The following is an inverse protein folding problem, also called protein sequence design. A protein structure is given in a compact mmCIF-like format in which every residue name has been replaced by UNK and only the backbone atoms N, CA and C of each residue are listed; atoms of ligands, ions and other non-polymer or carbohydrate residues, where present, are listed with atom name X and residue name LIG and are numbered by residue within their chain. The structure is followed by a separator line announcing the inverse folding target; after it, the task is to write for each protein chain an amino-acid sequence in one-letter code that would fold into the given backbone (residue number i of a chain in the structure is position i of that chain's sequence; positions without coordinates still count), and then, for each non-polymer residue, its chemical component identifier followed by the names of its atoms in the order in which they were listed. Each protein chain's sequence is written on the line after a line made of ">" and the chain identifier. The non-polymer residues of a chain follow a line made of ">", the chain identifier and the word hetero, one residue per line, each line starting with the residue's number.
data_IF_072108070041
#
_entry.id   IF_072108070041
#
_cell.length_a   1.000
_cell.length_b   1.000
_cell.length_c   1.000
_cell.angle_alpha   90.00
_cell.angle_beta   90.00
_cell.angle_gamma   90.00
#
_symmetry.space_group_name_H-M   'P 1'
#
loop_
_entity.id
_entity.type
_entity.pdbx_description
1 polymer ?
#
# COMPACT_ATOMS: atom_id res chain seq x y z
N UNK A 1 22.79 -83.60 -24.99
CA UNK A 1 24.17 -83.31 -26.56
C UNK A 1 23.41 -81.68 -26.20
N UNK A 2 24.34 -80.32 -25.94
CA UNK A 2 24.08 -79.16 -26.17
C UNK A 2 22.99 -78.13 -25.31
N UNK A 3 23.51 -77.70 -24.28
CA UNK A 3 22.64 -76.48 -23.54
C UNK A 3 22.38 -75.35 -24.61
N UNK A 4 21.48 -74.40 -24.26
CA UNK A 4 22.08 -73.27 -24.13
C UNK A 4 21.30 -72.05 -23.20
N UNK A 5 21.59 -71.71 -22.27
CA UNK A 5 21.17 -70.67 -21.46
C UNK A 5 20.96 -69.53 -22.41
N UNK A 6 19.79 -68.44 -21.95
CA UNK A 6 19.62 -67.64 -22.32
C UNK A 6 19.56 -66.60 -20.99
N UNK A 7 20.39 -65.58 -20.76
CA UNK A 7 20.85 -64.26 -19.64
C UNK A 7 19.29 -63.68 -19.89
N UNK A 8 19.11 -63.03 -18.73
CA UNK A 8 17.94 -61.99 -18.48
C UNK A 8 18.83 -60.68 -18.97
N UNK A 9 18.11 -59.87 -20.13
CA UNK A 9 18.82 -58.47 -20.89
C UNK A 9 18.90 -57.50 -19.46
N UNK A 10 19.84 -57.29 -18.85
CA UNK A 10 20.03 -56.42 -18.02
C UNK A 10 20.29 -55.03 -18.10
N UNK A 11 19.68 -54.71 -19.56
CA UNK A 11 19.66 -53.19 -20.28
C UNK A 11 18.67 -52.03 -20.17
N UNK A 12 17.90 -52.56 -19.35
CA UNK A 12 16.53 -51.59 -19.39
C UNK A 12 16.64 -50.91 -18.02
N UNK A 13 17.24 -50.86 -17.42
CA UNK A 13 17.12 -49.88 -15.90
C UNK A 13 18.57 -48.52 -15.80
N UNK A 14 18.82 -48.49 -16.82
CA UNK A 14 19.65 -47.24 -16.64
C UNK A 14 19.14 -45.64 -16.92
N UNK A 15 18.26 -45.76 -18.13
CA UNK A 15 18.19 -44.11 -18.44
C UNK A 15 16.75 -43.97 -17.49
N UNK A 16 16.31 -44.33 -16.79
CA UNK A 16 14.88 -44.33 -16.17
C UNK A 16 15.61 -42.76 -14.78
N UNK A 17 16.49 -43.87 -14.52
CA UNK A 17 17.45 -42.87 -13.63
C UNK A 17 18.23 -41.42 -13.94
N UNK A 18 18.55 -41.58 -15.29
CA UNK A 18 19.03 -40.00 -15.61
C UNK A 18 18.19 -38.95 -16.11
N UNK A 19 16.62 -39.53 -16.29
CA UNK A 19 15.75 -38.39 -16.20
C UNK A 19 15.01 -38.07 -15.37
N UNK A 20 15.06 -38.89 -13.92
CA UNK A 20 14.62 -38.27 -12.30
C UNK A 20 15.88 -37.28 -12.33
N UNK A 21 17.15 -37.31 -12.07
CA UNK A 21 18.21 -36.71 -11.62
C UNK A 21 18.17 -34.89 -12.25
N UNK A 22 17.15 -35.05 -13.80
CA UNK A 22 17.23 -33.51 -14.10
C UNK A 22 15.90 -32.74 -13.94
N UNK A 23 14.82 -33.24 -13.34
CA UNK A 23 13.97 -33.21 -12.86
C UNK A 23 13.67 -32.57 -11.42
N UNK A 24 14.66 -33.24 -10.78
CA UNK A 24 15.21 -33.19 -9.25
C UNK A 24 15.77 -31.69 -9.07
N UNK A 25 16.59 -31.22 -10.23
CA UNK A 25 17.25 -29.83 -10.48
C UNK A 25 16.31 -29.20 -11.08
N UNK A 26 15.69 -29.33 -11.45
CA UNK A 26 14.65 -28.30 -11.93
C UNK A 26 13.97 -27.93 -11.03
N UNK A 27 13.03 -29.05 -9.93
CA UNK A 27 12.21 -28.72 -8.52
C UNK A 27 13.01 -28.07 -8.16
N UNK A 28 13.97 -28.37 -7.71
CA UNK A 28 15.23 -27.70 -6.68
C UNK A 28 15.29 -26.34 -6.74
N UNK A 29 15.51 -25.67 -8.35
CA UNK A 29 15.29 -24.36 -8.57
C UNK A 29 14.38 -23.94 -8.89
N UNK A 30 13.55 -24.38 -8.94
CA UNK A 30 12.02 -23.90 -9.59
C UNK A 30 11.20 -23.56 -7.88
N UNK A 31 11.06 -24.65 -7.01
CA UNK A 31 10.45 -24.46 -5.62
C UNK A 31 11.04 -23.19 -4.73
N UNK A 32 12.24 -22.74 -4.98
CA UNK A 32 12.97 -21.79 -4.24
C UNK A 32 12.26 -20.57 -4.58
N UNK A 33 12.41 -20.49 -5.84
CA UNK A 33 11.95 -19.52 -7.11
C UNK A 33 10.47 -18.73 -6.64
N UNK A 34 9.86 -20.21 -6.75
CA UNK A 34 7.76 -20.05 -6.71
C UNK A 34 7.48 -19.44 -5.04
N UNK A 35 8.59 -20.19 -3.68
CA UNK A 35 8.15 -19.51 -2.78
C UNK A 35 8.90 -18.01 -2.53
N UNK A 36 9.79 -17.74 -3.30
CA UNK A 36 10.26 -15.98 -3.09
C UNK A 36 9.24 -15.47 -3.54
N UNK A 37 8.68 -15.59 -4.69
CA UNK A 37 7.34 -14.73 -5.36
C UNK A 37 6.26 -15.01 -4.44
N UNK A 38 6.05 -15.97 -3.90
CA UNK A 38 4.66 -16.48 -2.65
C UNK A 38 4.83 -15.29 -1.55
N UNK A 39 5.98 -15.16 -1.18
CA UNK A 39 6.62 -14.25 0.29
C UNK A 39 5.89 -12.60 -0.27
N UNK A 40 7.09 -12.78 -1.74
CA UNK A 40 6.44 -11.27 -2.28
C UNK A 40 5.01 -10.81 -2.30
N UNK A 41 4.64 -11.45 -2.82
CA UNK A 41 2.74 -11.13 -3.27
C UNK A 41 2.05 -11.60 -2.20
N UNK A 42 2.54 -12.44 -0.88
CA UNK A 42 2.02 -12.22 0.49
C UNK A 42 2.34 -11.11 1.26
N UNK A 43 3.67 -10.32 1.02
CA UNK A 43 3.97 -9.49 1.84
C UNK A 43 3.15 -7.71 0.84
N UNK A 44 3.20 -8.13 -0.32
CA UNK A 44 2.11 -6.97 -1.12
C UNK A 44 0.75 -6.92 -0.66
N UNK A 45 -0.02 -8.18 -0.67
CA UNK A 45 -1.03 -8.27 0.13
C UNK A 45 -1.06 -7.32 1.15
N UNK A 46 -0.50 -8.01 1.88
CA UNK A 46 -0.37 -7.17 3.44
C UNK A 46 -0.39 -5.80 3.46
N UNK A 47 0.78 -5.07 3.00
CA UNK A 47 0.62 -3.89 2.81
C UNK A 47 -0.43 -3.13 1.99
N UNK A 48 -1.32 -3.72 1.09
CA UNK A 48 -2.53 -3.65 0.26
C UNK A 48 -3.50 -2.77 1.58
N UNK A 49 -4.04 -4.36 2.36
CA UNK A 49 -4.63 -4.42 2.95
C UNK A 49 -4.81 -3.69 4.46
N UNK A 50 -2.97 -3.30 4.47
CA UNK A 50 -3.38 -2.25 5.76
C UNK A 50 -3.23 -0.51 5.00
N UNK A 51 -3.12 -0.75 4.13
CA UNK A 51 -2.88 0.58 3.10
C UNK A 51 -4.64 1.23 3.21
N UNK A 52 -5.55 -0.01 2.28
CA UNK A 52 -6.71 0.11 2.31
C UNK A 52 -7.43 0.47 3.89
N UNK A 53 -7.55 -0.20 4.94
CA UNK A 53 -7.79 -0.19 6.73
C UNK A 53 -7.36 0.91 6.76
N UNK A 54 -6.32 1.65 6.70
CA UNK A 54 -6.08 3.30 7.19
C UNK A 54 -6.68 4.42 6.35
N UNK A 55 -6.69 3.96 5.16
CA UNK A 55 -7.97 5.18 4.19
C UNK A 55 -9.20 4.80 4.74
N UNK A 56 -9.57 3.65 5.14
CA UNK A 56 -11.14 3.63 5.54
C UNK A 56 -11.15 3.91 7.07
N UNK A 57 -10.32 3.84 8.26
CA UNK A 57 -10.01 4.70 9.09
C UNK A 57 -9.95 6.12 9.11
N UNK A 58 -9.44 6.21 8.17
CA UNK A 58 -9.11 8.26 7.97
C UNK A 58 -10.09 8.95 7.82
N UNK A 59 -11.41 8.63 6.86
CA UNK A 59 -12.33 8.76 6.73
C UNK A 59 -13.27 9.21 7.49
N UNK A 60 -13.75 10.55 7.54
CA UNK A 60 -14.88 11.30 8.86
C UNK A 60 -15.62 12.36 7.86
N UNK A 61 -16.95 12.01 7.91
CA UNK A 61 -17.51 12.78 7.30
C UNK A 61 -17.99 14.02 7.65
N UNK A 62 -17.87 14.40 6.83
CA UNK A 62 -18.40 15.86 7.62
C UNK A 62 -19.66 17.06 7.54
N UNK A 63 -20.46 15.70 7.20
CA UNK A 63 -21.90 15.67 7.54
C UNK A 63 -22.64 16.45 5.83
N UNK A 64 -22.04 16.50 4.98
CA UNK A 64 -22.07 17.41 3.95
C UNK A 64 -22.28 16.33 2.82
N UNK A 65 -23.79 16.02 2.86
CA UNK A 65 -24.06 15.12 1.58
C UNK A 65 -24.09 15.46 0.37
N UNK A 66 -22.87 15.44 -0.14
CA UNK A 66 -22.98 15.58 -1.83
C UNK A 66 -22.20 17.29 -1.88
N UNK A 67 -21.35 17.92 -0.89
CA UNK A 67 -20.56 19.08 -1.06
C UNK A 67 -21.06 20.05 -0.73
N UNK A 68 -20.79 21.01 -1.22
CA UNK A 68 -21.12 22.78 -0.72
C UNK A 68 -22.82 22.81 -1.53
N UNK A 69 -23.52 23.72 0.13
CA UNK A 69 -24.81 24.09 -0.20
C UNK A 69 -24.67 25.75 -1.67
N UNK A 70 -23.33 25.86 -1.56
CA UNK A 70 -22.92 26.74 -2.57
C UNK A 70 -22.69 26.78 -4.35
N UNK A 71 -22.61 24.76 -4.24
CA UNK A 71 -22.27 24.58 -5.41
C UNK A 71 -23.56 23.96 -6.15
N UNK A 72 -23.66 24.07 -7.40
CA UNK A 72 -24.89 23.75 -8.17
C UNK A 72 -24.61 22.45 -8.59
N UNK A 73 -23.68 21.70 -8.85
CA UNK A 73 -23.40 20.70 -9.64
C UNK A 73 -22.31 19.87 -8.71
N UNK A 74 -22.36 18.64 -8.68
CA UNK A 74 -21.45 17.71 -8.10
C UNK A 74 -20.24 17.54 -8.04
N UNK A 75 -19.45 17.33 -7.41
CA UNK A 75 -17.55 17.46 -7.20
C UNK A 75 -17.66 16.14 -7.82
N UNK A 76 -16.69 16.39 -9.15
CA UNK A 76 -15.85 15.93 -9.79
C UNK A 76 -13.92 16.23 -9.80
N UNK A 77 -13.42 15.39 -9.00
CA UNK A 77 -12.20 16.01 -8.91
C UNK A 77 -11.56 15.54 -9.78
N UNK A 78 -11.64 15.11 -11.35
CA UNK A 78 -10.86 15.16 -12.50
C UNK A 78 -11.39 16.26 -13.20
N UNK A 79 -11.94 17.01 -12.93
CA UNK A 79 -12.33 18.73 -13.64
C UNK A 79 -12.50 19.54 -12.49
N UNK A 80 -12.44 19.20 -11.00
CA UNK A 80 -12.89 20.35 -10.18
C UNK A 80 -10.98 20.32 -9.48
N UNK A 81 -10.94 21.91 -8.81
CA UNK A 81 -9.48 21.77 -8.57
C UNK A 81 -9.80 21.32 -6.63
N UNK A 82 -8.73 20.14 -6.67
CA UNK A 82 -8.39 19.67 -5.07
C UNK A 82 -7.59 20.61 -4.61
N UNK A 83 -7.73 20.66 -2.88
CA UNK A 83 -7.17 21.06 -1.93
C UNK A 83 -6.24 19.92 -0.80
N UNK A 84 -5.57 19.78 -0.77
CA UNK A 84 -4.93 19.31 0.05
C UNK A 84 -4.02 19.73 1.04
N UNK A 85 -5.01 19.44 2.69
CA UNK A 85 -3.94 19.79 4.01
C UNK A 85 -3.12 18.72 4.58
N UNK A 86 -1.50 19.06 4.18
CA UNK A 86 -0.40 18.54 5.15
C UNK A 86 -0.08 18.71 6.62
N UNK A 87 -0.58 17.87 7.63
CA UNK A 87 -0.24 18.53 9.09
C UNK A 87 1.23 17.51 9.16
N UNK A 88 1.95 18.40 9.32
CA UNK A 88 2.88 17.61 10.46
C UNK A 88 3.02 17.70 11.91
N UNK A 89 2.77 16.41 12.85
CA UNK A 89 2.71 16.40 14.01
C UNK A 89 3.99 15.90 14.63
N UNK A 90 4.23 16.42 15.80
CA UNK A 90 5.36 16.41 16.85
C UNK A 90 5.01 15.67 18.25
N UNK A 91 5.14 14.11 18.38
CA UNK A 91 4.71 13.48 19.46
C UNK A 91 6.06 12.91 19.76
N UNK A 92 6.82 14.22 20.64
CA UNK A 92 7.96 14.07 21.03
C UNK A 92 7.93 12.09 22.20
N UNK A 93 8.86 11.73 21.24
CA UNK A 93 9.51 10.41 22.21
C UNK A 93 8.67 9.11 23.11
N UNK A 94 7.41 9.54 23.14
CA UNK A 94 6.70 8.39 23.94
C UNK A 94 5.82 7.89 23.09
N UNK A 95 6.25 6.81 22.99
CA UNK A 95 5.35 5.20 22.34
C UNK A 95 3.91 4.90 23.40
N UNK A 96 3.15 6.10 23.72
CA UNK A 96 2.26 6.00 23.96
C UNK A 96 0.92 6.45 23.62
N UNK A 97 -0.28 5.69 23.69
CA UNK A 97 -1.33 6.21 22.68
C UNK A 97 -2.55 7.35 23.97
N UNK A 98 -1.19 8.25 24.51
CA UNK A 98 -1.90 9.23 25.50
C UNK A 98 -2.32 10.94 24.92
N UNK A 99 -2.00 11.62 23.78
CA UNK A 99 -1.70 12.74 23.34
C UNK A 99 -2.23 12.82 21.67
N UNK A 100 -3.04 13.09 21.49
CA UNK A 100 -2.77 13.88 20.04
C UNK A 100 -1.94 14.97 19.94
N UNK A 101 -0.62 14.31 18.80
CA UNK A 101 0.44 15.47 18.86
C UNK A 101 -0.11 16.73 18.44
N UNK A 102 0.50 17.70 18.73
CA UNK A 102 0.31 19.37 18.34
C UNK A 102 0.94 19.28 16.69
N UNK A 103 0.31 19.80 16.23
CA UNK A 103 0.69 19.88 14.43
C UNK A 103 1.92 21.39 14.38
N UNK A 104 3.25 20.90 14.16
CA UNK A 104 4.54 21.61 13.87
C UNK A 104 4.49 22.27 12.55
N UNK A 105 3.94 21.81 11.83
CA UNK A 105 3.80 22.18 10.45
C UNK A 105 2.11 21.83 9.82
N UNK A 106 1.80 22.98 9.15
CA UNK A 106 0.58 23.28 8.48
C UNK A 106 0.63 23.52 7.05
N UNK A 107 0.78 22.71 6.01
CA UNK A 107 0.68 23.46 4.40
C UNK A 107 -0.19 22.98 3.64
N UNK A 108 -1.17 23.95 3.37
CA UNK A 108 -2.25 23.47 2.69
C UNK A 108 -2.19 23.75 0.77
N UNK A 109 -1.97 22.74 0.20
CA UNK A 109 -1.81 22.67 -1.29
C UNK A 109 -2.82 22.18 -2.16
N UNK A 110 -3.26 23.57 -2.60
CA UNK A 110 -4.53 23.45 -3.92
C UNK A 110 -3.65 23.09 -5.44
N UNK A 111 -4.23 22.14 -6.17
CA UNK A 111 -4.13 21.84 -6.97
C UNK A 111 -5.10 22.83 -8.01
N UNK A 112 -4.77 23.25 -9.55
CA UNK A 112 -5.46 24.30 -10.45
C UNK A 112 -5.79 23.32 -11.27
N UNK A 113 -6.62 22.56 -12.01
CA UNK A 113 -6.72 21.69 -12.77
C UNK A 113 -6.52 22.65 -14.03
N UNK A 114 -7.57 23.88 -14.49
CA UNK A 114 -7.05 24.84 -15.48
C UNK A 114 -5.72 25.28 -15.66
N UNK A 115 -5.02 25.50 -14.51
CA UNK A 115 -3.97 26.48 -15.05
C UNK A 115 -2.48 25.22 -14.68
N UNK A 116 -3.14 24.18 -14.69
CA UNK A 116 -2.04 22.99 -14.51
C UNK A 116 -0.86 23.78 -13.10
N UNK A 117 -1.36 24.24 -12.00
CA UNK A 117 -0.34 24.91 -11.06
C UNK A 117 -0.81 24.06 -9.96
N UNK A 118 0.55 24.20 -8.94
CA UNK A 118 -0.28 23.90 -7.77
C UNK A 118 0.24 25.19 -6.68
N UNK A 119 -0.60 25.54 -6.26
CA UNK A 119 -0.14 26.95 -5.16
C UNK A 119 -0.26 26.32 -3.47
N UNK A 120 0.98 26.68 -3.17
CA UNK A 120 0.93 26.12 -1.76
C UNK A 120 1.01 27.34 -0.48
N UNK A 121 0.45 26.94 0.45
CA UNK A 121 0.46 27.79 1.40
C UNK A 121 0.59 27.23 3.33
N UNK A 122 1.65 28.01 3.41
CA UNK A 122 1.83 27.91 5.04
C UNK A 122 1.33 28.27 5.44
N UNK A 123 0.29 27.25 6.70
CA UNK A 123 -0.12 28.02 7.66
C UNK A 123 0.73 28.14 8.73
N UNK A 124 1.24 29.40 9.93
CA UNK A 124 2.15 29.01 10.97
C UNK A 124 1.17 28.69 12.13
N UNK A 125 1.76 27.72 12.79
CA UNK A 125 1.60 27.09 14.18
C UNK A 125 0.51 28.41 14.70
N UNK A 126 0.81 28.78 15.63
CA UNK A 126 0.20 30.02 16.28
C UNK A 126 -0.81 31.28 15.81
N UNK A 127 -1.26 30.90 14.65
CA UNK A 127 -1.75 31.54 13.72
C UNK A 127 -3.88 32.06 14.59
N UNK A 128 -3.94 33.23 15.13
CA UNK A 128 -4.59 33.21 15.40
C UNK A 128 -5.92 33.54 14.86
N UNK A 129 -6.74 32.29 15.17
CA UNK A 129 -7.78 31.94 14.20
C UNK A 129 -9.08 31.39 15.86
N UNK A 130 -10.18 31.54 15.13
CA UNK A 130 -11.33 30.67 15.93
C UNK A 130 -11.00 29.06 15.44
N UNK A 131 -11.96 28.43 16.76
CA UNK A 131 -11.58 27.17 16.64
C UNK A 131 -12.43 26.83 17.17
N UNK A 132 -13.74 26.36 16.55
CA UNK A 132 -15.02 26.01 16.89
C UNK A 132 -15.17 24.93 18.02
N UNK A 133 -14.27 23.89 18.34
CA UNK A 133 -14.32 22.86 19.43
C UNK A 133 -14.20 23.56 20.74
N UNK A 134 -13.48 24.33 20.19
CA UNK A 134 -13.33 25.31 21.73
C UNK A 134 -14.20 26.63 22.36
N UNK A 135 -15.07 27.11 20.92
CA UNK A 135 -15.96 28.23 21.29
C UNK A 135 -14.55 29.39 21.12
N UNK A 136 -13.77 29.47 20.84
CA UNK A 136 -12.88 30.42 21.19
C UNK A 136 -11.86 30.94 19.95
N UNK A 137 -11.22 32.22 19.98
CA UNK A 137 -9.99 32.74 19.12
C UNK A 137 -8.83 31.95 19.88
N UNK A 138 -8.00 31.62 19.31
CA UNK A 138 -6.81 31.10 20.03
C UNK A 138 -5.81 31.38 18.99
#
# INVERSE_FOLDING_TARGET
>A
MKKDNQAPSRLVKREVKKKQRNKKLIISLVVPIVLLFLLIISYGVSVFFKAQQVVDNSFESDGRDGGSELREDEIDPNVDNVSILFIGVDQGGTRGNSGHGLSDALILATLNKEENSVKLLSIPRDSYVYVPERDRYT
#
